data_IF_181443442520
#
_entry.id   IF_181443442520
#
_cell.length_a   1.000
_cell.length_b   1.000
_cell.length_c   1.000
_cell.angle_alpha   90.00
_cell.angle_beta   90.00
_cell.angle_gamma   90.00
#
_symmetry.space_group_name_H-M   'P 1'
#
loop_
_entity.id
_entity.type
_entity.pdbx_description
1 polymer ?
#
# COMPACT_ATOMS: atom_id res chain seq x y z
N UNK A 1 -28.64 16.68 -8.16
CA UNK A 1 -28.70 15.34 -8.32
C UNK A 1 -27.65 14.21 -7.29
N UNK A 2 -28.38 13.99 -6.51
CA UNK A 2 -27.18 13.40 -5.50
C UNK A 2 -27.23 11.63 -6.43
N UNK A 3 -26.27 11.36 -6.84
CA UNK A 3 -25.82 9.74 -6.88
C UNK A 3 -25.45 9.60 -5.47
N UNK A 4 -26.59 8.94 -5.09
CA UNK A 4 -26.66 7.81 -4.07
C UNK A 4 -25.40 6.95 -4.16
N UNK A 5 -24.18 6.95 -3.46
CA UNK A 5 -23.49 5.91 -3.30
C UNK A 5 -24.17 5.00 -2.54
N UNK A 6 -23.66 3.71 -2.62
CA UNK A 6 -24.40 2.46 -1.86
C UNK A 6 -23.95 3.15 -0.63
N UNK A 7 -25.35 2.88 0.32
CA UNK A 7 -24.31 3.27 1.55
C UNK A 7 -23.91 1.93 2.17
N UNK A 8 -23.07 1.83 3.54
CA UNK A 8 -21.79 1.45 4.05
C UNK A 8 -22.99 0.07 4.31
N UNK A 9 -22.98 -1.34 4.20
CA UNK A 9 -23.55 -1.89 5.25
C UNK A 9 -23.08 -2.06 6.15
N UNK A 10 -23.65 -2.39 7.60
CA UNK A 10 -23.56 -1.81 9.50
C UNK A 10 -23.71 -3.54 9.18
N UNK A 11 -22.74 -3.90 10.14
CA UNK A 11 -22.57 -4.70 10.72
C UNK A 11 -23.20 -4.52 12.53
N UNK A 12 -24.09 -5.30 12.80
CA UNK A 12 -24.73 -4.71 14.42
C UNK A 12 -24.76 -5.91 15.07
N UNK A 13 -23.83 -6.17 16.39
CA UNK A 13 -23.64 -7.17 16.93
C UNK A 13 -23.88 -6.76 18.66
N UNK A 14 -24.74 -7.77 19.13
CA UNK A 14 -25.17 -8.02 20.41
C UNK A 14 -25.66 -8.89 20.69
N UNK A 15 -25.49 -9.34 22.18
CA UNK A 15 -26.11 -10.81 22.66
C UNK A 15 -27.00 -10.71 22.88
N UNK A 16 -28.04 -9.41 23.48
CA UNK A 16 -29.37 -8.89 23.40
C UNK A 16 -30.26 -8.65 21.90
N UNK A 17 -30.85 -9.90 21.75
CA UNK A 17 -31.57 -10.16 20.77
C UNK A 17 -32.71 -8.48 19.99
N UNK A 18 -33.40 -8.30 20.94
CA UNK A 18 -34.10 -6.99 21.36
C UNK A 18 -33.13 -5.82 21.02
N UNK A 19 -32.26 -5.24 21.46
CA UNK A 19 -31.13 -4.22 21.17
C UNK A 19 -30.64 -4.64 19.62
N UNK A 20 -30.46 -5.41 19.39
CA UNK A 20 -30.13 -5.91 17.76
C UNK A 20 -31.14 -5.03 16.98
N UNK A 21 -32.32 -6.09 17.08
CA UNK A 21 -34.06 -5.69 16.30
C UNK A 21 -34.25 -3.55 16.15
N UNK A 22 -34.06 -3.48 17.58
CA UNK A 22 -34.23 -1.80 17.79
C UNK A 22 -33.01 -1.07 16.86
N UNK A 23 -31.76 -1.47 16.81
CA UNK A 23 -31.03 -0.81 16.42
C UNK A 23 -31.30 -0.74 14.60
N UNK A 24 -31.12 -2.45 14.08
CA UNK A 24 -31.29 -2.41 13.08
C UNK A 24 -32.95 -1.55 12.33
N UNK A 25 -33.50 -1.53 13.11
CA UNK A 25 -34.74 -1.37 12.65
C UNK A 25 -34.56 0.66 12.51
N UNK A 26 -33.88 1.10 13.62
CA UNK A 26 -33.77 2.42 13.50
C UNK A 26 -32.70 2.72 12.22
N UNK A 27 -31.64 1.98 12.30
CA UNK A 27 -30.75 2.18 10.99
C UNK A 27 -31.01 2.30 9.41
N UNK A 28 -32.20 1.16 9.56
CA UNK A 28 -33.15 0.80 8.19
C UNK A 28 -34.11 2.07 8.27
N UNK A 29 -34.75 2.36 8.88
CA UNK A 29 -35.60 3.71 8.82
C UNK A 29 -34.22 4.93 7.84
N UNK A 30 -33.57 4.83 8.76
CA UNK A 30 -32.57 6.19 8.41
C UNK A 30 -31.66 5.71 6.83
N UNK A 31 -32.09 4.64 6.11
CA UNK A 31 -31.49 4.03 4.83
C UNK A 31 -29.94 3.09 4.09
N UNK A 32 -29.92 2.85 5.65
CA UNK A 32 -28.48 1.52 6.12
C UNK A 32 -29.13 0.31 5.86
N UNK A 33 -28.46 -0.42 5.17
CA UNK A 33 -28.43 -2.17 5.31
C UNK A 33 -27.85 -2.10 6.52
N UNK A 34 -28.51 -3.22 7.40
CA UNK A 34 -28.09 -4.22 8.58
C UNK A 34 -27.92 -5.18 8.49
N UNK A 35 -26.64 -6.10 9.03
CA UNK A 35 -26.35 -7.50 9.53
C UNK A 35 -26.93 -7.29 10.90
N UNK A 36 -27.34 -8.06 11.44
CA UNK A 36 -28.02 -8.23 12.77
C UNK A 36 -26.83 -9.72 13.39
N UNK A 37 -26.72 -9.61 14.30
CA UNK A 37 -25.68 -10.91 14.84
C UNK A 37 -25.83 -10.83 16.39
N UNK A 38 -26.22 -11.87 16.94
CA UNK A 38 -26.44 -12.29 18.28
C UNK A 38 -25.26 -12.76 18.96
N UNK A 39 -24.01 -13.28 18.62
CA UNK A 39 -22.90 -13.45 18.85
C UNK A 39 -21.78 -13.10 18.22
N UNK A 40 -20.68 -13.23 18.65
CA UNK A 40 -19.00 -12.27 18.10
C UNK A 40 -18.81 -13.74 16.81
N UNK A 41 -18.90 -15.02 17.27
CA UNK A 41 -18.81 -16.04 16.41
C UNK A 41 -19.75 -15.63 14.59
N UNK A 42 -21.36 -15.12 14.62
CA UNK A 42 -21.96 -15.00 14.01
C UNK A 42 -21.44 -14.04 13.08
N UNK A 43 -21.16 -12.85 13.67
CA UNK A 43 -20.55 -11.68 13.60
C UNK A 43 -19.04 -11.94 12.66
N UNK A 44 -18.36 -12.87 13.24
CA UNK A 44 -17.17 -12.78 11.86
C UNK A 44 -17.25 -13.80 10.66
N UNK A 45 -18.58 -14.77 11.00
CA UNK A 45 -18.66 -15.42 9.81
C UNK A 45 -19.54 -14.61 8.63
N UNK A 46 -20.39 -13.66 9.26
CA UNK A 46 -21.40 -12.64 8.49
C UNK A 46 -19.70 -11.47 7.58
N UNK A 47 -19.03 -11.12 8.57
CA UNK A 47 -18.03 -10.34 8.35
C UNK A 47 -17.05 -10.53 6.91
N UNK A 48 -16.94 -12.30 6.87
CA UNK A 48 -15.94 -12.55 6.14
C UNK A 48 -16.61 -13.19 5.16
N UNK A 49 -18.11 -13.24 5.11
CA UNK A 49 -18.89 -13.59 3.50
C UNK A 49 -19.18 -12.36 3.11
N UNK A 50 -19.28 -11.42 3.62
CA UNK A 50 -19.83 -10.15 3.12
C UNK A 50 -18.56 -8.76 2.85
N UNK A 51 -18.15 -8.82 1.85
CA UNK A 51 -17.09 -7.46 1.88
C UNK A 51 -17.49 -6.67 1.90
N UNK A 52 -18.89 -6.56 1.49
CA UNK A 52 -20.00 -4.67 1.64
C UNK A 52 -19.98 -4.23 3.54
N UNK A 53 -19.60 -5.04 3.86
CA UNK A 53 -19.36 -4.35 5.76
C UNK A 53 -18.47 -3.73 5.74
N UNK A 54 -18.74 -2.05 6.02
CA UNK A 54 -17.86 -1.76 6.13
C UNK A 54 -18.19 -0.67 7.57
N UNK A 55 -18.60 -1.46 8.40
CA UNK A 55 -18.88 -0.68 9.81
C UNK A 55 -19.99 -1.22 10.81
N UNK A 56 -18.94 -1.67 12.07
CA UNK A 56 -18.96 -2.88 12.70
C UNK A 56 -19.43 -2.05 14.03
N UNK A 57 -21.04 -2.19 14.74
CA UNK A 57 -21.79 -1.45 15.36
C UNK A 57 -22.19 -3.10 16.57
N UNK A 58 -20.86 -3.00 17.60
CA UNK A 58 -20.65 -4.28 18.70
C UNK A 58 -21.26 -3.87 19.89
N UNK A 59 -21.52 -4.08 20.91
CA UNK A 59 -21.47 -4.15 22.00
C UNK A 59 -20.38 -4.64 22.63
N UNK A 60 -19.73 -4.04 23.61
CA UNK A 60 -18.43 -4.03 24.20
C UNK A 60 -18.94 -5.13 25.13
N UNK A 61 -19.72 -6.34 25.94
CA UNK A 61 -19.68 -6.96 27.11
C UNK A 61 -20.37 -8.23 26.62
N UNK A 62 -19.93 -8.91 25.52
CA UNK A 62 -20.38 -9.96 25.08
C UNK A 62 -19.90 -11.20 25.52
N UNK A 63 -20.70 -12.45 25.56
CA UNK A 63 -20.28 -13.63 26.38
C UNK A 63 -19.19 -14.33 24.91
N UNK A 64 -18.08 -15.11 25.78
CA UNK A 64 -17.36 -15.87 24.97
C UNK A 64 -15.95 -14.54 24.34
N UNK A 65 -16.45 -13.78 23.64
CA UNK A 65 -15.40 -12.77 22.90
C UNK A 65 -16.07 -11.40 23.44
N UNK A 66 -15.24 -10.42 24.10
CA UNK A 66 -15.88 -9.37 23.68
C UNK A 66 -15.87 -8.49 22.45
N UNK A 67 -15.97 -6.52 22.71
CA UNK A 67 -15.88 -6.43 21.42
C UNK A 67 -15.17 -5.20 20.61
N UNK A 68 -14.25 -5.51 22.24
CA UNK A 68 -12.83 -5.49 21.41
C UNK A 68 -12.14 -6.20 20.97
N UNK A 69 -12.05 -7.78 21.50
CA UNK A 69 -11.44 -8.76 21.19
C UNK A 69 -12.07 -8.86 19.54
N UNK A 70 -13.37 -8.83 19.60
CA UNK A 70 -13.99 -9.27 18.31
C UNK A 70 -13.82 -8.18 17.40
N UNK A 71 -13.38 -6.87 17.31
CA UNK A 71 -12.72 -6.13 16.72
C UNK A 71 -11.15 -6.41 15.93
N UNK A 72 -10.80 -6.46 17.22
CA UNK A 72 -8.95 -6.94 16.67
C UNK A 72 -8.75 -8.45 15.89
N UNK A 73 -9.90 -9.49 16.43
CA UNK A 73 -10.11 -10.03 15.42
C UNK A 73 -10.49 -10.52 14.00
N UNK A 74 -11.58 -9.00 13.54
CA UNK A 74 -11.83 -8.64 12.15
C UNK A 74 -10.87 -7.74 11.39
N UNK A 75 -9.97 -6.80 12.54
CA UNK A 75 -8.70 -5.75 11.95
C UNK A 75 -7.41 -7.33 11.55
N UNK A 76 -7.32 -8.17 12.02
CA UNK A 76 -6.51 -9.30 11.72
C UNK A 76 -6.72 -10.30 10.61
N UNK A 77 -8.04 -10.39 10.76
CA UNK A 77 -8.23 -11.43 9.23
C UNK A 77 -8.80 -10.89 8.29
N UNK A 78 -9.00 -9.02 8.00
CA UNK A 78 -9.66 -8.28 6.96
C UNK A 78 -8.17 -7.97 6.14
N UNK A 79 -7.33 -8.28 6.57
CA UNK A 79 -5.93 -7.96 5.52
C UNK A 79 -5.91 -6.86 5.10
N UNK A 80 -4.52 -6.30 4.69
CA UNK A 80 -4.50 -4.83 4.45
C UNK A 80 -5.63 -4.18 3.29
N UNK A 81 -6.28 -4.91 2.62
CA UNK A 81 -6.85 -3.84 1.40
C UNK A 81 -8.41 -3.77 1.96
N UNK A 82 -9.05 -4.30 2.88
CA UNK A 82 -10.10 -4.39 3.51
C UNK A 82 -10.29 -3.21 4.88
N UNK A 83 -11.09 -1.89 4.25
CA UNK A 83 -10.99 -0.98 5.08
C UNK A 83 -12.87 -1.20 5.69
N UNK A 84 -12.30 -1.32 7.00
CA UNK A 84 -14.16 -0.87 8.00
C UNK A 84 -13.62 -0.09 9.17
N UNK A 85 -14.91 0.28 9.64
CA UNK A 85 -14.35 0.99 10.99
C UNK A 85 -15.42 0.27 11.90
N UNK A 86 -14.96 0.11 13.32
CA UNK A 86 -16.01 -0.13 14.34
C UNK A 86 -15.86 1.01 15.21
N UNK A 87 -17.51 0.85 16.20
CA UNK A 87 -18.20 1.76 17.08
C UNK A 87 -18.35 0.84 18.20
N UNK A 88 -17.96 0.89 19.42
CA UNK A 88 -18.47 0.40 20.72
C UNK A 88 -19.89 0.53 20.81
N UNK A 89 -20.48 -0.11 21.36
CA UNK A 89 -21.75 0.42 22.56
C UNK A 89 -21.25 -0.04 23.88
N UNK A 90 -21.59 0.76 25.04
CA UNK A 90 -20.91 -0.16 26.53
C UNK A 90 -22.32 0.28 27.45
N UNK A 91 -22.30 -0.42 28.60
CA UNK A 91 -23.29 0.21 29.35
C UNK A 91 -22.55 0.57 30.89
N UNK A 92 -20.87 -0.25 30.81
CA UNK A 92 -20.20 0.64 31.52
C UNK A 92 -19.14 0.92 30.85
N UNK A 93 -18.25 2.45 30.75
CA UNK A 93 -17.54 2.64 30.51
C UNK A 93 -16.24 2.51 31.17
N UNK A 94 -15.64 1.70 31.67
CA UNK A 94 -14.43 1.41 32.70
C UNK A 94 -13.51 2.52 32.10
N UNK A 95 -12.86 2.75 32.38
CA UNK A 95 -11.43 3.47 31.75
C UNK A 95 -10.42 3.00 31.34
N UNK A 96 -10.28 1.83 31.46
CA UNK A 96 -9.35 0.53 30.89
C UNK A 96 -9.60 0.33 29.97
N UNK A 97 -11.09 -0.27 29.88
CA UNK A 97 -11.15 -0.50 28.19
C UNK A 97 -11.61 0.39 27.33
N UNK A 98 -11.95 1.80 27.69
CA UNK A 98 -11.86 2.92 26.61
C UNK A 98 -10.15 2.98 26.15
N UNK A 99 -9.81 3.14 27.25
CA UNK A 99 -7.85 3.25 26.52
C UNK A 99 -7.77 1.95 25.33
N UNK A 100 -7.93 0.73 25.98
CA UNK A 100 -7.66 -0.54 24.94
C UNK A 100 -8.40 -0.38 23.50
N UNK A 101 -9.68 0.01 23.65
CA UNK A 101 -10.20 0.85 22.47
C UNK A 101 -9.57 1.62 21.67
N UNK A 102 -9.40 2.51 22.62
CA UNK A 102 -8.36 3.53 21.54
C UNK A 102 -6.93 3.36 21.14
N UNK A 103 -6.75 2.40 21.84
CA UNK A 103 -5.01 1.95 21.38
C UNK A 103 -5.04 0.88 20.09
N UNK A 104 -6.31 0.23 20.20
CA UNK A 104 -6.50 -0.49 18.89
C UNK A 104 -7.17 0.12 17.16
N UNK A 105 -7.49 1.22 17.82
CA UNK A 105 -8.01 2.10 16.78
C UNK A 105 -9.66 1.89 16.04
N UNK A 106 -10.57 2.07 17.28
CA UNK A 106 -11.58 2.14 17.40
C UNK A 106 -12.28 3.11 17.13
N UNK A 107 -13.30 3.47 16.13
CA UNK A 107 -13.51 4.80 15.76
C UNK A 107 -13.91 5.49 16.47
N UNK A 108 -15.18 4.96 17.52
CA UNK A 108 -15.58 5.93 18.27
C UNK A 108 -16.58 4.52 19.22
N UNK A 109 -17.24 5.51 20.43
CA UNK A 109 -18.09 4.46 21.64
C UNK A 109 -18.90 5.23 22.10
N UNK A 110 -20.19 4.89 22.66
CA UNK A 110 -21.67 5.28 22.64
C UNK A 110 -21.77 4.24 24.50
N UNK A 111 -22.55 5.28 25.05
CA UNK A 111 -22.45 4.57 26.44
C UNK A 111 -24.04 4.36 26.19
N UNK A 112 -24.58 3.01 26.67
CA UNK A 112 -25.83 3.15 26.93
C UNK A 112 -26.62 3.63 28.39
N UNK A 113 -27.41 3.73 28.03
CA UNK A 113 -28.79 3.65 26.86
C UNK A 113 -28.08 4.71 25.93
N UNK A 114 -28.34 4.44 24.69
CA UNK A 114 -27.76 5.42 23.25
C UNK A 114 -28.59 6.36 23.05
N UNK A 115 -28.45 7.10 22.97
CA UNK A 115 -29.05 8.42 22.14
C UNK A 115 -28.99 7.47 20.47
N UNK A 116 -29.97 7.38 20.31
CA UNK A 116 -30.20 6.73 18.52
C UNK A 116 -29.87 8.60 17.57
N UNK A 117 -29.49 9.28 17.52
CA UNK A 117 -29.36 10.34 16.71
C UNK A 117 -27.81 10.95 16.97
N UNK A 118 -27.71 10.83 17.88
CA UNK A 118 -26.12 10.88 18.08
C UNK A 118 -25.13 9.45 17.84
N UNK A 119 -25.84 8.49 17.92
CA UNK A 119 -25.60 7.56 17.23
C UNK A 119 -25.46 7.42 15.78
N UNK A 120 -26.29 8.34 14.90
CA UNK A 120 -26.54 7.94 13.49
C UNK A 120 -25.68 9.37 13.20
N UNK A 121 -25.22 10.32 14.21
CA UNK A 121 -23.98 11.29 13.04
C UNK A 121 -22.78 10.84 13.42
N UNK A 122 -23.00 9.84 14.46
CA UNK A 122 -21.45 8.94 14.67
C UNK A 122 -21.25 8.29 13.24
N UNK A 123 -22.59 7.14 13.35
CA UNK A 123 -22.14 6.76 11.76
C UNK A 123 -21.89 7.33 10.60
N UNK A 124 -22.63 8.48 10.46
CA UNK A 124 -22.44 9.36 9.14
C UNK A 124 -20.88 10.10 9.03
N UNK A 125 -20.26 10.39 10.18
CA UNK A 125 -19.24 10.58 10.29
C UNK A 125 -17.75 9.46 10.07
N UNK A 126 -18.64 8.45 10.34
CA UNK A 126 -17.26 7.37 10.22
C UNK A 126 -17.51 7.08 8.96
N UNK A 127 -18.39 7.00 8.63
CA UNK A 127 -19.15 6.83 6.89
C UNK A 127 -18.40 7.55 6.25
N UNK A 128 -18.13 8.78 6.36
CA UNK A 128 -17.30 9.82 5.55
C UNK A 128 -15.94 9.70 5.25
N UNK A 129 -15.22 9.01 6.64
CA UNK A 129 -14.10 9.23 6.45
C UNK A 129 -13.53 8.09 5.87
N UNK A 130 -14.57 6.60 5.79
CA UNK A 130 -14.28 5.45 6.03
C UNK A 130 -13.95 5.56 3.71
N UNK A 131 -15.27 6.53 3.66
CA UNK A 131 -14.82 6.96 1.85
C UNK A 131 -13.97 7.42 1.68
N UNK A 132 -13.77 8.48 2.56
CA UNK A 132 -12.41 9.52 1.83
C UNK A 132 -10.98 8.22 1.93
N UNK A 133 -11.03 7.23 2.55
CA UNK A 133 -9.90 6.52 3.21
C UNK A 133 -10.02 5.73 1.92
N UNK A 134 -11.19 5.02 1.60
CA UNK A 134 -11.17 4.12 0.11
C UNK A 134 -10.59 4.96 -0.96
N UNK A 135 -11.11 6.11 -1.36
CA UNK A 135 -10.84 7.41 -2.42
C UNK A 135 -9.38 7.17 -2.55
N UNK A 136 -8.86 7.61 -1.21
CA UNK A 136 -7.44 7.60 -1.35
C UNK A 136 -6.48 6.88 -1.82
N UNK A 137 -6.92 5.01 -1.22
CA UNK A 137 -6.42 3.95 -1.56
C UNK A 137 -6.83 3.64 -3.19
N UNK A 138 -7.96 3.77 -3.40
CA UNK A 138 -8.09 3.87 -5.04
C UNK A 138 -7.53 4.61 -6.04
N UNK A 139 -7.03 5.79 -5.28
CA UNK A 139 -6.06 6.84 -5.88
C UNK A 139 -4.85 6.51 -6.22
N UNK A 140 -4.08 5.90 -4.76
CA UNK A 140 -2.87 5.24 -4.83
C UNK A 140 -2.77 4.23 -5.93
N UNK A 141 -3.72 3.12 -5.89
CA UNK A 141 -3.62 2.20 -6.85
C UNK A 141 -3.84 2.76 -8.32
N UNK A 142 -4.34 3.36 -8.81
CA UNK A 142 -4.45 3.92 -10.09
C UNK A 142 -3.54 4.55 -10.48
N UNK A 143 -3.07 5.77 -9.78
CA UNK A 143 -1.18 6.36 -10.10
C UNK A 143 -0.09 5.06 -10.07
N UNK A 144 0.15 3.98 -9.38
CA UNK A 144 0.51 3.31 -9.86
C UNK A 144 0.45 2.38 -10.54
N UNK A 145 -1.14 2.11 -11.63
CA UNK A 145 -0.91 1.49 -12.87
C UNK A 145 -0.52 2.73 -14.20
N UNK A 146 -0.68 3.70 -13.75
CA UNK A 146 -0.56 4.60 -14.62
C UNK A 146 1.15 4.79 -14.40
N UNK A 147 1.53 5.02 -13.63
CA UNK A 147 3.36 4.83 -13.62
C UNK A 147 3.96 3.80 -14.55
N UNK A 148 3.23 2.72 -14.08
CA UNK A 148 3.37 1.50 -14.99
C UNK A 148 3.45 1.26 -16.08
N UNK A 149 2.34 2.19 -16.47
CA UNK A 149 2.11 2.59 -18.11
C UNK A 149 2.99 3.34 -18.44
N UNK A 150 3.31 4.61 -17.72
CA UNK A 150 4.10 4.92 -18.14
C UNK A 150 5.42 4.49 -18.58
N UNK A 151 6.15 3.75 -18.00
CA UNK A 151 7.70 3.47 -17.79
C UNK A 151 7.70 2.17 -18.95
N UNK A 152 6.42 1.23 -19.43
CA UNK A 152 6.38 0.36 -20.09
C UNK A 152 6.00 1.20 -21.64
N UNK A 153 5.61 2.70 -21.75
CA UNK A 153 5.99 3.20 -23.02
C UNK A 153 6.89 4.11 -23.65
N UNK A 154 7.71 4.36 -22.04
CA UNK A 154 9.44 4.77 -22.30
C UNK A 154 10.23 3.27 -23.22
N UNK A 155 10.08 2.35 -22.49
CA UNK A 155 10.63 1.07 -22.69
C UNK A 155 10.11 0.64 -24.60
N UNK A 156 9.23 1.16 -25.11
CA UNK A 156 8.68 0.70 -25.85
C UNK A 156 9.54 1.74 -27.01
N UNK A 157 9.26 3.07 -26.30
CA UNK A 157 10.28 4.33 -27.28
C UNK A 157 11.78 3.96 -27.30
N UNK A 158 12.06 3.42 -26.47
CA UNK A 158 13.54 3.22 -26.78
C UNK A 158 14.05 1.88 -27.51
N UNK A 159 12.90 1.21 -27.67
CA UNK A 159 13.11 -0.02 -28.13
C UNK A 159 13.03 0.45 -29.97
N UNK A 160 11.72 1.28 -30.13
CA UNK A 160 11.49 1.90 -31.26
C UNK A 160 13.09 2.66 -31.80
N UNK A 161 13.74 3.37 -30.69
CA UNK A 161 14.59 4.13 -31.54
C UNK A 161 15.69 3.51 -31.76
N UNK A 162 16.24 2.04 -31.04
CA UNK A 162 16.92 1.45 -30.63
C UNK A 162 17.11 0.61 -32.60
N UNK A 163 15.85 0.62 -32.68
CA UNK A 163 15.51 -0.22 -34.33
C UNK A 163 15.97 0.94 -35.27
N UNK A 164 15.80 1.91 -35.07
CA UNK A 164 16.16 2.69 -36.16
C UNK A 164 17.91 3.53 -36.65
N UNK A 165 18.41 3.05 -35.93
CA UNK A 165 19.73 3.39 -36.14
C UNK A 165 20.78 2.26 -36.88
N UNK A 166 20.90 2.71 -38.37
CA UNK A 166 21.37 2.04 -39.55
C UNK A 166 22.36 0.84 -38.67
N UNK A 167 22.61 -0.43 -38.69
CA UNK A 167 23.60 -1.09 -38.75
C UNK A 167 25.41 0.30 -38.93
N UNK A 168 26.00 0.43 -38.69
CA UNK A 168 27.36 1.06 -38.98
C UNK A 168 27.92 -0.37 -39.02
N UNK A 169 28.44 -0.03 -40.60
CA UNK A 169 29.15 -1.27 -41.15
C UNK A 169 30.33 -1.00 -40.66
N UNK A 170 30.76 -2.77 -41.06
CA UNK A 170 31.89 -3.37 -40.62
C UNK A 170 32.83 -3.03 -40.89
N UNK A 171 34.22 -2.17 -40.29
CA UNK A 171 35.61 -1.74 -41.04
C UNK A 171 36.36 -2.63 -40.65
N UNK A 172 37.17 -2.88 -41.05
CA UNK A 172 38.50 -4.28 -40.83
C UNK A 172 39.38 -3.84 -39.98
N UNK A 173 39.90 -4.18 -38.95
CA UNK A 173 41.63 -4.24 -38.58
C UNK A 173 41.67 -3.34 -37.78
N UNK A 174 42.27 -3.53 -36.39
CA UNK A 174 42.88 -2.42 -35.38
C UNK A 174 42.60 -2.88 -34.37
N UNK A 175 44.20 -3.73 -33.86
CA UNK A 175 44.83 -4.12 -32.28
C UNK A 175 43.69 -3.45 -31.19
N UNK A 176 43.40 -4.55 -30.39
CA UNK A 176 42.40 -3.65 -29.47
C UNK A 176 43.39 -3.61 -28.23
N UNK A 177 43.54 -1.69 -28.29
CA UNK A 177 43.73 -1.45 -26.67
C UNK A 177 42.57 -1.30 -26.27
N UNK A 178 43.00 -2.11 -24.74
CA UNK A 178 42.04 -2.41 -24.04
C UNK A 178 41.46 -0.53 -23.39
N UNK A 179 40.47 -0.47 -23.55
CA UNK A 179 39.88 0.52 -22.83
C UNK A 179 39.98 0.81 -21.49
N UNK A 180 40.67 1.20 -20.66
CA UNK A 180 40.14 1.48 -19.00
C UNK A 180 38.59 1.96 -18.21
N UNK A 181 38.37 2.30 -19.41
CA UNK A 181 36.79 2.63 -18.70
C UNK A 181 35.72 1.72 -19.33
N UNK A 182 36.09 0.33 -19.76
CA UNK A 182 35.39 -0.81 -20.29
C UNK A 182 34.24 -0.98 -19.55
N UNK A 183 32.67 -0.71 -19.52
CA UNK A 183 31.96 -1.09 -18.18
C UNK A 183 31.49 -2.87 -18.16
N UNK A 184 32.19 -3.53 -17.43
CA UNK A 184 31.72 -4.84 -16.79
C UNK A 184 30.32 -4.91 -17.55
N UNK A 185 30.71 -6.84 -18.18
CA UNK A 185 29.72 -7.40 -18.90
C UNK A 185 28.19 -7.59 -18.53
N UNK A 186 28.31 -7.29 -16.93
CA UNK A 186 26.91 -7.92 -16.11
C UNK A 186 25.93 -6.36 -16.35
N UNK A 187 26.55 -5.35 -16.91
CA UNK A 187 25.61 -3.88 -17.00
C UNK A 187 25.16 -3.73 -18.82
N UNK A 188 25.80 -4.78 -19.61
CA UNK A 188 24.88 -4.70 -20.73
C UNK A 188 23.73 -4.99 -21.11
N UNK A 189 23.42 -5.42 -20.12
CA UNK A 189 21.56 -5.89 -20.09
C UNK A 189 21.17 -5.13 -19.58
N UNK A 190 21.59 -3.72 -19.64
CA UNK A 190 20.40 -2.70 -18.65
C UNK A 190 20.44 -1.68 -19.95
N UNK A 191 19.06 -0.83 -20.19
CA UNK A 191 18.90 -0.49 -20.77
C UNK A 191 19.28 0.63 -20.71
N UNK A 192 19.50 1.51 -21.47
CA UNK A 192 20.06 3.27 -22.06
C UNK A 192 19.57 3.87 -20.32
N UNK A 193 18.68 4.23 -20.29
CA UNK A 193 17.96 5.01 -18.75
C UNK A 193 18.55 3.92 -17.52
N UNK A 194 18.55 2.79 -17.76
CA UNK A 194 18.68 2.25 -16.35
C UNK A 194 20.50 2.19 -15.92
N UNK A 195 21.02 2.43 -17.54
CA UNK A 195 22.46 2.81 -17.65
C UNK A 195 22.69 4.03 -16.90
N UNK A 196 22.15 5.10 -17.72
CA UNK A 196 22.27 6.28 -16.60
C UNK A 196 22.10 6.49 -15.10
N UNK A 197 20.91 5.68 -15.01
CA UNK A 197 20.66 5.97 -13.36
C UNK A 197 22.04 5.50 -12.49
N UNK A 198 22.74 4.15 -13.07
CA UNK A 198 23.59 2.91 -12.82
C UNK A 198 24.78 4.29 -12.62
N UNK A 199 24.89 5.05 -13.21
CA UNK A 199 26.52 5.68 -13.69
C UNK A 199 26.06 6.80 -12.64
N UNK A 200 24.86 7.49 -12.45
CA UNK A 200 24.80 8.25 -11.70
C UNK A 200 25.00 7.68 -9.98
N UNK A 201 24.28 6.53 -9.97
CA UNK A 201 24.61 5.67 -8.94
C UNK A 201 26.06 5.91 -8.64
N UNK A 202 26.95 5.31 -9.44
CA UNK A 202 28.51 5.15 -9.18
C UNK A 202 29.15 6.16 -9.07
N UNK A 203 28.58 7.49 -9.36
CA UNK A 203 29.13 9.00 -8.80
C UNK A 203 28.89 8.99 -7.40
N UNK A 204 28.06 8.38 -6.67
CA UNK A 204 27.84 8.97 -5.29
C UNK A 204 26.65 9.26 -5.38
N UNK A 205 25.79 9.83 -6.41
CA UNK A 205 24.45 10.70 -6.59
C UNK A 205 23.74 10.20 -5.76
N UNK A 206 22.42 11.25 -5.05
CA UNK A 206 21.28 11.04 -4.36
C UNK A 206 20.54 10.71 -5.39
N UNK A 207 18.97 9.96 -4.89
CA UNK A 207 18.03 10.18 -5.97
C UNK A 207 17.35 11.25 -6.23
N UNK A 208 17.55 12.26 -5.70
CA UNK A 208 16.76 13.49 -5.32
C UNK A 208 17.80 14.10 -6.41
N UNK A 209 18.76 14.09 -6.67
CA UNK A 209 19.97 14.64 -7.44
C UNK A 209 20.03 13.82 -8.71
N UNK A 210 19.96 12.66 -8.93
CA UNK A 210 19.67 11.99 -10.01
C UNK A 210 18.49 12.09 -10.78
N UNK A 211 17.34 12.45 -9.87
CA UNK A 211 15.55 12.81 -10.41
C UNK A 211 16.05 14.57 -11.10
N UNK A 212 16.58 14.94 -10.47
CA UNK A 212 17.02 16.90 -11.17
C UNK A 212 17.75 16.18 -12.94
N UNK A 213 18.66 15.66 -12.53
CA UNK A 213 19.64 15.33 -13.55
C UNK A 213 19.44 14.55 -15.08
N UNK A 214 18.09 13.57 -14.42
CA UNK A 214 17.58 13.34 -15.22
C UNK A 214 16.34 13.61 -15.97
N UNK A 215 15.59 14.65 -14.89
CA UNK A 215 14.29 15.29 -15.42
C UNK A 215 13.52 14.32 -15.03
N UNK A 216 13.53 13.64 -14.00
CA UNK A 216 12.09 11.97 -13.53
C UNK A 216 12.01 12.77 -12.48
N UNK A 217 10.99 12.02 -11.68
CA UNK A 217 10.67 11.78 -9.86
C UNK A 217 11.62 11.00 -9.28
N UNK A 218 11.89 11.11 -7.62
CA UNK A 218 12.38 10.33 -6.99
C UNK A 218 12.09 8.98 -7.07
N UNK A 219 10.65 8.88 -7.13
CA UNK A 219 10.76 7.58 -7.27
C UNK A 219 10.22 6.77 -8.11
N UNK A 220 10.64 7.70 -9.51
CA UNK A 220 10.80 7.06 -10.57
C UNK A 220 12.74 6.89 -10.43
N UNK A 221 13.43 6.82 -9.98
CA UNK A 221 15.03 6.91 -9.73
C UNK A 221 14.75 5.86 -8.62
N UNK A 222 14.28 5.46 -8.07
CA UNK A 222 14.07 4.42 -6.59
C UNK A 222 13.56 3.05 -7.28
N UNK A 223 12.60 3.27 -8.27
CA UNK A 223 12.47 2.34 -9.31
C UNK A 223 13.49 1.53 -10.11
N UNK A 224 14.26 2.12 -10.52
CA UNK A 224 15.36 1.82 -11.96
C UNK A 224 16.61 1.51 -10.82
N UNK A 225 16.96 2.04 -9.62
CA UNK A 225 17.53 1.66 -9.03
C UNK A 225 17.31 0.32 -8.38
N UNK A 226 15.98 -0.16 -8.15
CA UNK A 226 15.68 -1.75 -7.79
C UNK A 226 15.76 -2.54 -9.01
N UNK A 227 15.21 -2.20 -10.33
CA UNK A 227 15.22 -3.14 -11.34
C UNK A 227 16.68 -3.18 -11.47
N UNK A 228 17.89 -2.03 -12.25
CA UNK A 228 19.42 -2.46 -11.55
C UNK A 228 20.11 -3.45 -11.07
N UNK A 229 20.00 -3.15 -9.65
CA UNK A 229 19.39 -4.21 -8.75
C UNK A 229 19.56 -5.28 -8.95
N UNK A 230 18.10 -5.81 -9.31
CA UNK A 230 17.68 -7.06 -9.69
C UNK A 230 18.49 -7.63 -11.16
N UNK A 231 18.78 -6.90 -11.80
CA UNK A 231 19.46 -7.16 -13.08
C UNK A 231 20.70 -7.58 -12.64
N UNK A 232 21.28 -6.97 -12.22
CA UNK A 232 22.94 -6.97 -12.05
C UNK A 232 23.25 -8.10 -10.72
N UNK A 233 22.18 -8.85 -10.09
CA UNK A 233 22.15 -9.36 -8.66
C UNK A 233 23.12 -9.08 -7.38
N UNK A 234 22.93 -7.72 -7.63
CA UNK A 234 23.15 -6.81 -6.63
C UNK A 234 22.30 -6.67 -5.05
N UNK A 235 22.73 -6.92 -3.99
CA UNK A 235 21.96 -7.02 -2.79
C UNK A 235 21.62 -5.29 -2.36
N UNK A 236 22.58 -4.58 -2.58
CA UNK A 236 21.91 -2.74 -2.50
C UNK A 236 22.74 -1.69 -3.20
N UNK A 237 22.26 -0.85 -2.64
CA UNK A 237 23.03 0.38 -3.84
C UNK A 237 24.76 0.67 -3.57
N UNK A 238 25.25 0.21 -2.38
CA UNK A 238 26.41 0.27 -1.99
C UNK A 238 27.64 -0.25 -2.84
N UNK A 239 26.77 -1.76 -3.14
CA UNK A 239 27.44 -2.61 -3.82
C UNK A 239 27.33 -2.17 -5.53
N UNK A 240 26.02 -1.63 -6.16
CA UNK A 240 26.29 -0.96 -6.97
C UNK A 240 26.87 0.10 -7.76
N UNK A 241 27.96 0.99 -6.30
CA UNK A 241 27.98 2.06 -6.25
C UNK A 241 30.00 2.01 -6.32
N UNK A 242 29.86 0.66 -5.68
CA UNK A 242 31.11 -0.16 -6.01
C UNK A 242 31.71 -0.14 -7.13
N UNK A 243 30.71 -0.93 -7.31
CA UNK A 243 31.19 -1.67 -8.79
C UNK A 243 31.37 -1.03 -10.06
N UNK A 244 30.48 0.03 -10.12
CA UNK A 244 30.53 1.17 -11.16
C UNK A 244 31.67 2.59 -10.79
N UNK A 245 32.88 2.73 -9.38
CA UNK A 245 33.56 3.79 -9.02
C UNK A 245 34.58 3.78 -10.12
N UNK A 246 35.31 4.76 -10.50
CA UNK A 246 36.30 4.67 -11.23
C UNK A 246 37.70 3.80 -10.36
N UNK A 247 37.60 3.48 -9.63
CA UNK A 247 38.64 2.94 -8.78
C UNK A 247 38.53 1.31 -7.93
N UNK A 248 37.42 1.08 -9.26
CA UNK A 248 37.13 -0.50 -8.69
C UNK A 248 38.45 -1.64 -9.58
N UNK A 249 38.49 -0.64 -10.61
CA UNK A 249 40.07 -1.22 -11.36
C UNK A 249 41.45 -1.64 -10.72
N UNK A 250 41.35 -0.87 -9.91
CA UNK A 250 43.06 -0.64 -9.49
C UNK A 250 42.73 -1.87 -8.59
N UNK A 251 41.90 -2.25 -7.82
CA UNK A 251 41.85 -2.99 -6.50
C UNK A 251 42.01 -4.78 -6.92
N UNK A 252 41.31 -5.24 -8.19
CA UNK A 252 41.83 -6.36 -8.77
C UNK A 252 43.00 -7.20 -9.18
N UNK A 253 44.04 -6.08 -9.15
CA UNK A 253 45.46 -6.35 -9.48
C UNK A 253 46.51 -6.71 -8.42
N UNK A 254 46.05 -6.64 -7.43
CA UNK A 254 46.61 -7.12 -6.29
C UNK A 254 46.42 -7.80 -5.22
N UNK A 255 45.43 -8.58 -5.56
CA UNK A 255 45.12 -9.41 -5.16
C UNK A 255 45.49 -11.14 -6.17
N UNK A 256 46.05 -11.17 -7.07
CA UNK A 256 47.16 -12.74 -7.51
C UNK A 256 48.67 -12.68 -7.17
N UNK A 257 49.13 -11.72 -6.77
CA UNK A 257 50.75 -12.06 -6.22
C UNK A 257 51.15 -12.26 -5.11
N UNK A 258 50.20 -13.07 -4.76
CA UNK A 258 51.60 -14.09 -3.53
C UNK A 258 51.25 -15.58 -3.45
#
# INVERSE_FOLDING_TARGET
>A
VNQLSPLIKILVVDDQPLIVEELCEFLESSGYRCVPCESSREAIECFNADPEIGLVLCDLHMPDMNGIELTQHLQKHAGKQRLFESILLTGRADKQDVIKALRIGIADYYQKPVDLNELLEGIQRQEEQLRERMKSVQLGHLNRKLQFLADSIDDLYQDMESVRQPPLTAGVDGVAEEDPHAMPAIFQQLSPRQLDVARLVGKGQTNYQIACDLGITENTVKLYVSQVLRLTHMNNRTQLALALSPNASAKQHRLTAH
#
